data_IF_966560356864
#
_entry.id   IF_966560356864
#
_cell.length_a   1.000
_cell.length_b   1.000
_cell.length_c   1.000
_cell.angle_alpha   90.00
_cell.angle_beta   90.00
_cell.angle_gamma   90.00
#
_symmetry.space_group_name_H-M   'P 1'
#
loop_
_entity.id
_entity.type
_entity.pdbx_description
1 polymer ?
#
# COMPACT_ATOMS: atom_id res chain seq x y z
N UNK A 1 9.72 -10.40 67.85
CA UNK A 1 9.70 -10.12 66.84
C UNK A 1 9.60 -11.71 66.36
N UNK A 2 8.65 -12.00 64.85
CA UNK A 2 8.34 -12.78 64.59
C UNK A 2 7.77 -12.53 63.14
N UNK A 3 8.60 -12.79 62.09
CA UNK A 3 8.47 -12.21 60.53
C UNK A 3 7.71 -13.73 60.13
N UNK A 4 6.11 -13.08 59.57
CA UNK A 4 5.76 -14.73 58.52
C UNK A 4 5.67 -13.84 57.23
N UNK A 5 6.51 -15.04 56.44
CA UNK A 5 6.82 -14.75 54.81
C UNK A 5 5.82 -15.56 54.22
N UNK A 6 4.56 -14.95 53.79
CA UNK A 6 3.90 -14.99 52.61
C UNK A 6 4.46 -15.47 51.26
N UNK A 7 4.59 -16.99 51.02
CA UNK A 7 4.83 -17.11 49.14
C UNK A 7 3.87 -16.50 48.88
N UNK A 8 3.38 -16.63 47.65
CA UNK A 8 2.11 -16.40 46.39
C UNK A 8 3.22 -17.32 44.95
N UNK A 9 2.45 -18.50 45.37
CA UNK A 9 3.00 -19.22 44.12
C UNK A 9 1.63 -18.72 42.87
N UNK A 10 2.62 -18.27 41.50
CA UNK A 10 2.05 -17.72 40.34
C UNK A 10 1.64 -19.20 39.66
N UNK A 11 0.60 -19.78 39.43
CA UNK A 11 0.40 -20.96 38.37
C UNK A 11 0.26 -19.72 36.93
N UNK A 12 1.00 -20.55 35.76
CA UNK A 12 0.77 -20.74 34.40
C UNK A 12 -0.05 -20.82 33.80
N UNK A 13 -0.97 -20.14 33.06
CA UNK A 13 -1.53 -20.78 32.07
C UNK A 13 -1.58 -21.43 31.08
N UNK A 14 -2.79 -22.37 30.65
CA UNK A 14 -2.47 -23.44 30.21
C UNK A 14 -2.61 -23.04 28.71
N UNK A 15 -1.83 -23.83 27.87
CA UNK A 15 -1.48 -23.75 26.05
C UNK A 15 -2.89 -24.21 25.16
N UNK A 16 -3.51 -23.58 25.31
CA UNK A 16 -4.60 -23.76 24.10
C UNK A 16 -4.09 -24.52 22.77
N UNK A 17 -4.85 -25.79 22.65
CA UNK A 17 -4.66 -26.58 21.53
C UNK A 17 -5.24 -26.21 20.16
N UNK A 18 -4.76 -26.24 19.13
CA UNK A 18 -5.29 -26.20 17.97
C UNK A 18 -6.48 -27.08 17.29
N UNK A 19 -7.47 -25.84 16.98
CA UNK A 19 -8.79 -26.37 16.45
C UNK A 19 -8.80 -25.47 15.35
N UNK A 20 -9.01 -26.14 13.85
CA UNK A 20 -9.68 -26.28 12.78
C UNK A 20 -9.63 -24.89 12.05
N UNK A 21 -8.57 -24.24 11.28
CA UNK A 21 -9.31 -23.27 10.44
C UNK A 21 -9.30 -23.68 9.02
N UNK A 22 -10.34 -22.68 8.61
CA UNK A 22 -11.35 -23.03 7.72
C UNK A 22 -10.52 -22.61 6.45
N UNK A 23 -10.79 -23.26 5.32
CA UNK A 23 -10.02 -23.27 4.64
C UNK A 23 -9.80 -22.35 3.43
N UNK A 24 -9.80 -21.12 3.29
CA UNK A 24 -9.57 -19.62 2.81
C UNK A 24 -8.62 -18.71 2.92
N UNK A 25 -7.43 -19.81 3.70
CA UNK A 25 -5.89 -19.01 3.50
C UNK A 25 -5.00 -20.03 3.13
N UNK A 26 -4.84 -20.64 2.05
CA UNK A 26 -4.14 -21.60 1.44
C UNK A 26 -3.63 -21.13 -0.61
N UNK A 27 -4.75 -20.41 -0.67
CA UNK A 27 -4.30 -19.84 -2.19
C UNK A 27 -3.79 -18.33 -2.32
N UNK A 28 -3.67 -17.87 -1.16
CA UNK A 28 -2.92 -16.46 -1.18
C UNK A 28 -0.87 -16.78 -1.29
N UNK A 29 -0.68 -17.58 -0.62
CA UNK A 29 0.80 -18.03 -0.10
C UNK A 29 1.91 -18.58 -1.07
N UNK A 30 1.40 -18.64 -2.08
CA UNK A 30 2.50 -19.87 -3.22
C UNK A 30 2.92 -18.82 -4.16
N UNK A 31 3.63 -17.64 -4.45
CA UNK A 31 4.11 -16.94 -5.02
C UNK A 31 5.00 -15.37 -4.57
N UNK A 32 5.64 -15.87 -3.62
CA UNK A 32 6.40 -15.22 -3.08
C UNK A 32 7.98 -15.89 -2.45
N UNK A 33 8.97 -15.80 -3.32
CA UNK A 33 10.57 -16.54 -3.10
C UNK A 33 10.84 -16.57 -2.39
N UNK A 34 11.64 -17.60 -1.87
CA UNK A 34 11.96 -17.88 -0.52
C UNK A 34 13.66 -16.80 -0.11
N UNK A 35 13.61 -15.77 0.12
CA UNK A 35 14.79 -15.36 1.40
C UNK A 35 14.20 -14.12 1.38
N UNK A 36 13.49 -13.64 2.45
CA UNK A 36 14.18 -12.58 3.54
C UNK A 36 13.55 -12.11 4.67
N UNK A 37 13.99 -12.79 5.61
CA UNK A 37 13.64 -12.62 6.83
C UNK A 37 13.04 -11.35 7.42
N UNK A 38 11.88 -11.20 7.81
CA UNK A 38 11.20 -9.62 8.26
C UNK A 38 9.94 -10.38 9.35
N UNK A 39 10.47 -11.07 10.43
CA UNK A 39 9.81 -10.46 11.69
C UNK A 39 10.53 -9.54 12.38
N UNK A 40 9.81 -8.40 12.25
CA UNK A 40 9.67 -7.41 13.38
C UNK A 40 9.62 -5.70 13.63
N UNK A 41 8.54 -6.21 12.53
CA UNK A 41 8.05 -4.67 12.70
C UNK A 41 6.37 -4.58 12.68
N UNK A 42 5.74 -5.02 13.50
CA UNK A 42 4.05 -5.18 13.59
C UNK A 42 4.09 -4.75 15.07
N UNK A 43 4.89 -4.68 16.55
CA UNK A 43 5.25 -4.07 17.60
C UNK A 43 4.97 -2.65 17.73
N UNK A 44 5.85 -1.91 16.83
CA UNK A 44 5.28 -0.47 17.10
C UNK A 44 4.71 0.69 16.94
N UNK A 45 3.29 -0.19 15.99
CA UNK A 45 2.74 0.66 15.19
C UNK A 45 0.69 0.97 15.79
N UNK A 46 1.00 0.97 17.47
CA UNK A 46 0.19 0.43 17.78
C UNK A 46 0.45 1.77 19.35
N UNK A 47 -0.30 3.20 19.32
CA UNK A 47 -1.30 3.60 20.10
C UNK A 47 -0.31 5.19 19.58
N UNK A 48 -1.39 6.48 18.81
CA UNK A 48 -1.25 7.52 18.90
C UNK A 48 -0.23 7.68 17.58
N UNK A 49 -1.10 7.83 16.06
CA UNK A 49 -0.14 8.74 15.07
C UNK A 49 -0.63 10.23 14.84
N UNK A 50 0.51 10.97 15.28
CA UNK A 50 0.85 12.34 15.20
C UNK A 50 2.13 12.10 14.34
N UNK A 51 2.92 11.22 13.74
CA UNK A 51 4.31 10.54 13.19
C UNK A 51 3.52 10.59 11.79
N UNK A 52 3.08 10.27 10.86
CA UNK A 52 3.03 11.11 9.37
C UNK A 52 3.35 11.71 8.46
N UNK A 53 3.35 13.19 9.77
CA UNK A 53 3.73 14.43 8.91
C UNK A 53 5.26 14.52 9.50
N UNK A 54 5.86 14.08 10.78
CA UNK A 54 7.06 14.43 11.15
C UNK A 54 8.35 13.58 10.28
N UNK A 55 7.96 12.56 9.60
CA UNK A 55 8.49 11.07 9.58
C UNK A 55 8.97 11.70 7.91
N UNK A 56 7.96 12.30 7.48
CA UNK A 56 7.83 13.07 5.43
C UNK A 56 8.94 14.38 6.49
N UNK A 57 8.91 15.17 7.12
CA UNK A 57 9.70 16.50 7.07
C UNK A 57 11.35 16.08 7.55
N UNK A 58 10.97 14.72 8.52
CA UNK A 58 12.73 14.38 9.14
C UNK A 58 13.24 13.55 7.72
N UNK A 59 12.68 13.09 7.09
CA UNK A 59 13.15 11.72 6.21
C UNK A 59 13.66 13.04 4.72
N UNK A 60 12.73 14.22 4.95
CA UNK A 60 13.09 15.33 3.47
C UNK A 60 13.88 15.76 3.80
N UNK A 61 14.01 16.38 4.86
CA UNK A 61 14.93 16.99 5.97
C UNK A 61 16.45 16.95 5.92
N UNK A 62 16.51 15.64 6.12
CA UNK A 62 17.74 14.48 6.15
C UNK A 62 18.27 14.11 4.84
N UNK A 63 17.62 14.23 3.50
CA UNK A 63 17.65 13.89 2.38
C UNK A 63 17.98 14.94 1.78
N UNK A 64 17.80 16.27 2.11
CA UNK A 64 17.81 18.06 1.82
C UNK A 64 19.43 18.14 2.19
N UNK A 65 19.95 17.59 3.75
CA UNK A 65 21.18 17.84 3.94
C UNK A 65 22.52 16.92 3.60
N UNK A 66 22.29 15.68 3.30
CA UNK A 66 22.84 14.97 2.12
C UNK A 66 23.30 15.64 0.86
N UNK A 67 22.23 16.19 0.28
CA UNK A 67 22.26 16.76 -1.40
C UNK A 67 22.50 18.03 -0.83
N UNK A 68 22.98 18.79 0.00
CA UNK A 68 23.79 20.24 0.28
C UNK A 68 25.05 19.63 0.54
N UNK A 69 25.51 18.91 1.88
CA UNK A 69 26.67 18.36 1.66
C UNK A 69 27.66 17.77 0.53
N UNK A 70 26.60 17.22 -0.31
CA UNK A 70 27.24 16.85 -1.94
C UNK A 70 27.67 17.81 -2.52
N UNK A 71 26.74 18.47 -2.46
CA UNK A 71 27.20 20.26 -3.42
C UNK A 71 27.63 20.70 -3.19
N UNK A 72 28.36 21.07 -1.88
CA UNK A 72 29.17 21.29 -1.38
C UNK A 72 30.60 20.58 -1.53
N UNK A 73 30.62 19.77 -1.78
CA UNK A 73 31.71 19.05 -1.91
C UNK A 73 32.56 19.00 -3.33
N UNK A 74 31.28 19.12 -3.76
CA UNK A 74 31.54 18.57 -5.38
C UNK A 74 31.69 20.45 -5.89
N UNK A 75 31.79 21.40 -5.03
CA UNK A 75 31.70 22.97 -5.53
C UNK A 75 33.19 22.97 -4.85
N UNK A 76 33.87 22.58 -4.15
CA UNK A 76 34.94 22.57 -3.12
C UNK A 76 36.01 21.85 -4.50
N UNK A 77 35.77 20.78 -4.80
CA UNK A 77 36.04 19.98 -6.07
C UNK A 77 36.14 20.84 -7.08
N UNK A 78 35.61 21.36 -7.58
CA UNK A 78 35.59 22.39 -8.69
C UNK A 78 36.62 23.56 -8.39
N UNK A 79 36.34 24.05 -7.46
CA UNK A 79 37.18 25.33 -6.69
C UNK A 79 38.50 24.64 -6.87
N UNK A 80 38.83 23.83 -6.63
CA UNK A 80 40.65 22.86 -6.57
C UNK A 80 40.67 22.71 -7.66
N UNK A 81 40.16 22.34 -8.78
CA UNK A 81 40.40 22.27 -10.19
C UNK A 81 40.89 23.29 -10.82
N UNK A 82 39.63 24.52 -10.74
CA UNK A 82 39.95 25.79 -11.00
C UNK A 82 41.39 26.35 -10.71
N UNK A 83 41.61 26.54 -9.70
CA UNK A 83 42.92 26.95 -9.07
C UNK A 83 44.18 26.22 -9.85
N UNK A 84 44.31 24.80 -9.68
CA UNK A 84 44.75 23.54 -10.43
C UNK A 84 45.68 24.24 -12.07
N UNK A 85 44.56 24.64 -12.81
CA UNK A 85 44.58 25.18 -14.28
C UNK A 85 45.00 26.95 -14.28
N UNK A 86 44.63 27.69 -13.18
CA UNK A 86 45.15 28.92 -13.34
C UNK A 86 47.00 28.56 -13.07
N UNK A 87 47.50 27.60 -12.14
CA UNK A 87 48.45 27.67 -11.85
C UNK A 87 49.41 26.78 -12.66
N UNK A 88 48.41 26.38 -13.83
CA UNK A 88 49.55 25.75 -15.42
C UNK A 88 49.32 26.98 -16.25
N UNK A 89 48.78 27.68 -16.34
CA UNK A 89 48.42 28.36 -17.52
C UNK A 89 49.02 29.73 -17.67
N UNK A 90 50.26 29.47 -16.68
CA UNK A 90 51.01 30.92 -16.87
C UNK A 90 52.23 31.33 -17.90
N UNK A 91 52.37 29.95 -18.52
CA UNK A 91 53.51 30.21 -19.56
C UNK A 91 53.27 29.48 -21.11
N UNK A 92 53.06 30.36 -22.09
CA UNK A 92 53.22 30.50 -23.36
C UNK A 92 52.18 31.33 -23.66
N UNK A 93 51.94 32.46 -24.75
CA UNK A 93 52.83 32.64 -25.14
C UNK A 93 52.58 32.36 -26.68
N UNK A 94 51.90 33.72 -27.42
CA UNK A 94 51.51 33.62 -29.27
C UNK A 94 50.36 33.63 -29.05
N UNK A 95 49.95 34.34 -29.80
CA UNK A 95 48.26 35.04 -30.40
C UNK A 95 47.96 34.11 -31.53
N UNK A 96 46.68 34.09 -31.85
CA UNK A 96 46.02 34.40 -33.30
C UNK A 96 44.32 33.96 -33.12
N UNK A 97 43.74 35.33 -33.60
CA UNK A 97 42.25 35.29 -33.82
C UNK A 97 41.54 34.84 -32.96
N UNK A 98 41.10 36.17 -32.23
CA UNK A 98 39.75 35.75 -31.27
C UNK A 98 38.62 36.76 -32.66
N UNK A 99 37.88 35.87 -33.49
CA UNK A 99 36.74 35.86 -34.39
C UNK A 99 35.23 34.76 -34.20
N UNK A 100 35.52 34.07 -33.12
CA UNK A 100 34.37 32.73 -33.35
C UNK A 100 33.72 32.87 -31.80
N UNK A 101 33.71 33.89 -30.83
CA UNK A 101 33.43 33.61 -29.10
C UNK A 101 31.88 34.13 -29.10
N UNK A 102 31.07 34.67 -30.49
CA UNK A 102 29.67 35.50 -30.16
C UNK A 102 29.15 33.73 -29.73
N UNK A 103 28.70 32.85 -30.86
CA UNK A 103 28.00 32.00 -30.81
C UNK A 103 28.07 31.15 -29.77
N UNK A 104 29.10 30.97 -29.01
CA UNK A 104 29.24 29.83 -27.62
C UNK A 104 28.46 30.44 -26.74
N UNK A 105 28.04 32.16 -26.34
CA UNK A 105 27.56 33.06 -25.58
C UNK A 105 25.97 32.54 -25.43
N UNK A 106 25.40 32.72 -26.88
CA UNK A 106 24.16 32.21 -27.22
C UNK A 106 23.42 31.20 -26.78
N UNK A 107 24.32 30.42 -27.45
CA UNK A 107 23.84 29.01 -26.82
C UNK A 107 24.31 28.51 -25.52
N UNK A 108 24.93 29.13 -24.80
CA UNK A 108 25.19 28.89 -22.99
C UNK A 108 23.78 29.23 -23.09
N UNK A 109 23.55 30.67 -22.99
CA UNK A 109 22.31 31.60 -22.36
C UNK A 109 20.88 30.34 -22.63
N UNK A 110 20.88 30.07 -23.75
CA UNK A 110 19.59 29.13 -24.02
C UNK A 110 19.73 27.84 -23.57
N UNK A 111 20.70 27.18 -23.44
CA UNK A 111 21.15 25.88 -22.63
C UNK A 111 20.48 26.28 -21.16
N UNK A 112 21.10 27.27 -20.25
CA UNK A 112 20.31 27.47 -18.82
C UNK A 112 19.05 27.80 -18.76
N UNK A 113 18.85 28.88 -20.04
CA UNK A 113 17.24 29.23 -19.70
C UNK A 113 16.12 27.78 -20.10
N UNK A 114 16.71 27.03 -20.93
CA UNK A 114 15.90 25.49 -20.97
C UNK A 114 15.90 25.00 -19.58
N UNK A 115 17.12 24.75 -19.11
CA UNK A 115 17.32 24.07 -18.10
C UNK A 115 16.42 24.89 -17.03
N UNK A 116 16.61 25.89 -16.48
CA UNK A 116 15.46 26.60 -15.63
C UNK A 116 14.34 26.06 -15.65
N UNK A 117 13.80 26.65 -16.85
CA UNK A 117 12.18 26.19 -17.38
C UNK A 117 11.74 24.18 -16.83
N UNK A 118 12.60 23.64 -17.47
CA UNK A 118 13.09 22.08 -17.13
C UNK A 118 13.20 21.58 -15.75
N UNK A 119 14.02 22.53 -14.42
CA UNK A 119 13.64 22.55 -13.27
C UNK A 119 12.40 22.93 -12.69
N UNK A 120 11.92 24.13 -13.03
CA UNK A 120 10.60 24.49 -12.66
C UNK A 120 9.49 23.92 -13.05
N UNK A 121 9.17 23.10 -14.39
CA UNK A 121 8.47 22.15 -14.77
C UNK A 121 8.34 21.02 -13.73
N UNK A 122 9.82 20.03 -13.27
CA UNK A 122 9.88 19.31 -12.36
C UNK A 122 9.51 19.71 -11.02
N UNK A 123 9.75 20.93 -10.45
CA UNK A 123 9.02 21.48 -9.14
C UNK A 123 7.48 21.22 -9.35
N UNK A 124 6.85 21.57 -10.48
CA UNK A 124 5.22 21.66 -10.28
C UNK A 124 4.40 20.25 -10.24
N UNK A 125 5.68 19.45 -10.92
CA UNK A 125 5.13 17.89 -11.27
C UNK A 125 5.23 17.27 -9.68
N UNK A 126 6.47 17.72 -8.77
CA UNK A 126 6.65 17.05 -7.44
C UNK A 126 5.20 18.00 -6.65
N UNK A 127 5.24 18.94 -6.54
CA UNK A 127 3.72 19.43 -6.05
C UNK A 127 2.86 18.85 -6.26
N UNK A 128 2.63 18.62 -7.26
CA UNK A 128 0.97 18.05 -7.83
C UNK A 128 1.09 16.46 -7.45
N UNK A 129 2.00 15.40 -7.40
CA UNK A 129 2.30 14.81 -7.00
C UNK A 129 2.28 14.34 -5.23
N UNK A 130 2.56 14.99 -4.37
CA UNK A 130 2.04 15.46 -2.92
C UNK A 130 1.15 15.45 -2.80
N UNK A 131 0.50 16.95 -3.61
CA UNK A 131 -1.20 16.59 -3.10
C UNK A 131 -2.12 15.23 -3.83
N UNK A 132 -1.29 14.15 -4.74
CA UNK A 132 -2.40 13.32 -5.09
C UNK A 132 -2.00 12.56 -4.05
N UNK A 133 -0.84 12.37 -3.01
CA UNK A 133 -0.38 11.54 -2.41
C UNK A 133 -1.06 11.73 -0.91
N UNK A 134 -1.10 13.03 -1.09
CA UNK A 134 -2.26 13.68 0.40
C UNK A 134 -3.49 13.04 0.30
N UNK A 135 -3.78 13.22 -0.81
CA UNK A 135 -5.26 12.80 -1.01
C UNK A 135 -5.88 11.11 -1.28
N UNK A 136 -4.79 10.28 -1.62
CA UNK A 136 -5.09 9.13 -1.75
C UNK A 136 -4.86 8.91 -0.19
N UNK A 137 -3.56 9.17 0.54
CA UNK A 137 -4.01 9.12 2.41
C UNK A 137 -5.24 9.49 2.82
N UNK A 138 -6.21 10.78 2.22
CA UNK A 138 -7.43 10.94 2.50
C UNK A 138 -8.24 9.81 2.52
N UNK A 139 -8.44 9.04 1.64
CA UNK A 139 -9.11 8.22 0.76
C UNK A 139 -8.85 6.90 1.89
N UNK A 140 -7.91 6.17 1.90
CA UNK A 140 -7.70 5.23 2.37
C UNK A 140 -7.71 5.73 4.23
N UNK A 141 -7.26 6.39 4.77
CA UNK A 141 -8.13 6.98 5.84
C UNK A 141 -9.44 6.95 6.07
N UNK A 142 -9.94 7.47 5.30
CA UNK A 142 -11.79 7.92 5.23
C UNK A 142 -12.26 6.27 5.27
N UNK A 143 -11.98 5.68 4.12
CA UNK A 143 -12.37 4.21 4.23
C UNK A 143 -11.86 3.21 5.11
N UNK A 144 -10.90 3.18 6.13
CA UNK A 144 -9.95 2.64 7.21
C UNK A 144 -11.20 3.15 8.31
N UNK A 145 -11.59 4.25 8.99
CA UNK A 145 -12.00 4.83 9.47
C UNK A 145 -13.87 4.30 9.70
N UNK A 146 -14.21 4.05 8.41
CA UNK A 146 -15.69 3.48 7.83
C UNK A 146 -16.13 2.10 8.07
N UNK A 147 -14.80 1.30 7.95
CA UNK A 147 -14.84 -0.33 7.91
C UNK A 147 -14.45 0.12 10.01
N UNK A 148 -13.89 0.24 10.32
CA UNK A 148 -13.93 0.67 11.74
C UNK A 148 -14.99 0.85 12.53
N UNK A 149 -15.88 1.63 12.18
CA UNK A 149 -17.05 2.33 12.13
C UNK A 149 -18.24 1.09 12.14
N UNK A 150 -18.02 0.07 11.20
CA UNK A 150 -18.85 -0.98 10.39
C UNK A 150 -18.55 -1.88 11.17
N UNK A 151 -17.33 -1.77 12.07
CA UNK A 151 -17.38 -3.11 13.10
C UNK A 151 -17.76 -2.90 14.66
N UNK A 152 -18.34 -1.56 15.01
CA UNK A 152 -18.74 -1.15 16.02
C UNK A 152 -20.38 -1.39 15.61
N UNK A 153 -20.59 -1.44 14.77
CA UNK A 153 -22.18 -2.06 14.10
C UNK A 153 -22.32 -3.38 14.48
N UNK A 154 -21.73 -4.31 14.26
CA UNK A 154 -21.30 -5.84 14.38
C UNK A 154 -21.60 -6.08 15.41
N UNK A 155 -20.57 -5.65 16.55
CA UNK A 155 -20.35 -5.88 17.96
C UNK A 155 -20.99 -6.04 19.07
N UNK A 156 -22.57 -5.16 18.74
CA UNK A 156 -23.48 -5.91 19.54
C UNK A 156 -24.26 -6.96 19.46
N UNK A 157 -24.11 -7.58 17.86
CA UNK A 157 -25.31 -8.45 17.33
C UNK A 157 -26.60 -7.82 16.62
N UNK A 158 -26.89 -8.93 16.09
CA UNK A 158 -28.37 -8.92 15.33
C UNK A 158 -29.28 -9.70 15.85
N UNK A 159 -30.72 -9.56 15.68
CA UNK A 159 -31.70 -10.38 15.63
C UNK A 159 -30.95 -12.09 15.18
N UNK A 160 -30.85 -12.20 14.28
CA UNK A 160 -30.20 -13.52 13.72
C UNK A 160 -29.42 -14.25 14.34
N UNK A 161 -27.94 -13.33 14.84
CA UNK A 161 -27.39 -13.98 15.59
C UNK A 161 -27.62 -14.29 17.14
N UNK A 162 -28.74 -13.63 17.32
CA UNK A 162 -29.69 -14.01 18.71
C UNK A 162 -30.52 -15.21 18.21
N UNK A 163 -30.66 -15.85 16.87
CA UNK A 163 -31.80 -17.09 16.88
C UNK A 163 -30.79 -17.68 16.68
N UNK A 164 -29.82 -17.71 16.22
CA UNK A 164 -28.28 -18.69 16.38
C UNK A 164 -28.05 -19.40 17.37
N UNK A 165 -27.58 -18.03 18.44
CA UNK A 165 -27.75 -18.41 20.09
C UNK A 165 -29.05 -19.49 20.61
N UNK A 166 -29.66 -18.91 20.38
CA UNK A 166 -31.14 -19.42 20.58
C UNK A 166 -31.17 -21.37 19.86
N UNK A 167 -31.15 -21.64 19.04
CA UNK A 167 -31.08 -22.99 18.16
C UNK A 167 -29.95 -23.96 19.09
N UNK A 168 -28.67 -23.02 19.37
CA UNK A 168 -27.58 -23.94 19.55
C UNK A 168 -27.54 -24.01 21.09
N UNK A 169 -28.45 -23.02 22.11
CA UNK A 169 -28.68 -23.59 23.32
C UNK A 169 -29.55 -24.24 23.68
N UNK A 170 -31.04 -24.55 22.35
CA UNK A 170 -31.49 -25.64 22.53
C UNK A 170 -31.46 -26.95 22.18
N UNK A 171 -30.31 -27.02 21.05
CA UNK A 171 -29.35 -27.96 21.08
C UNK A 171 -28.89 -28.75 22.28
N UNK A 172 -28.06 -28.17 22.83
CA UNK A 172 -27.06 -28.46 23.72
C UNK A 172 -28.06 -28.75 24.88
N UNK A 173 -29.09 -28.40 24.97
CA UNK A 173 -30.11 -28.65 26.09
C UNK A 173 -30.60 -29.85 25.64
N UNK A 174 -31.29 -30.08 24.60
CA UNK A 174 -31.72 -31.46 24.15
C UNK A 174 -30.50 -32.52 24.12
N UNK A 175 -29.47 -32.34 23.42
CA UNK A 175 -28.12 -33.05 23.72
C UNK A 175 -27.76 -33.61 25.33
N UNK A 176 -28.13 -32.44 26.47
CA UNK A 176 -27.68 -32.70 27.78
C UNK A 176 -29.19 -33.93 28.13
N UNK A 177 -30.43 -33.55 27.99
CA UNK A 177 -31.48 -33.92 28.13
C UNK A 177 -31.54 -35.52 28.24
N UNK A 178 -30.98 -35.83 26.36
CA UNK A 178 -30.59 -37.25 26.07
C UNK A 178 -30.11 -38.04 26.60
N UNK A 179 -29.15 -37.64 26.90
CA UNK A 179 -27.80 -38.33 28.14
C UNK A 179 -28.19 -38.89 29.23
N UNK A 180 -29.20 -38.08 30.16
CA UNK A 180 -29.90 -38.36 31.26
C UNK A 180 -30.55 -39.77 30.90
N UNK A 181 -31.44 -39.96 29.57
CA UNK A 181 -32.02 -40.78 29.36
C UNK A 181 -31.47 -42.42 28.60
N UNK A 182 -30.64 -42.19 28.11
CA UNK A 182 -29.78 -43.42 27.49
C UNK A 182 -28.57 -43.57 28.02
N UNK A 183 -27.84 -44.94 28.59
CA UNK A 183 -26.80 -45.27 29.14
C UNK A 183 -25.55 -45.58 28.81
N UNK A 184 -25.45 -44.59 27.36
CA UNK A 184 -24.26 -45.04 26.88
C UNK A 184 -23.82 -43.73 25.27
N UNK A 185 -24.25 -42.26 25.67
CA UNK A 185 -24.78 -41.29 25.17
C UNK A 185 -23.21 -40.75 24.69
N UNK A 186 -22.70 -40.37 23.61
CA UNK A 186 -21.25 -39.58 23.51
C UNK A 186 -21.70 -38.08 24.10
N UNK A 187 -21.35 -37.84 25.07
CA UNK A 187 -21.20 -36.30 25.63
C UNK A 187 -20.59 -35.33 25.15
N UNK A 188 -21.03 -34.26 24.25
CA UNK A 188 -20.23 -32.98 23.61
C UNK A 188 -19.96 -31.74 25.01
N UNK A 189 -18.63 -32.33 25.27
CA UNK A 189 -18.01 -31.20 26.30
C UNK A 189 -18.14 -30.05 25.43
N UNK A 190 -18.54 -29.18 24.75
CA UNK A 190 -18.69 -28.00 24.46
C UNK A 190 -19.29 -26.95 25.52
N UNK A 191 -18.42 -25.98 25.74
CA UNK A 191 -18.27 -25.13 26.78
C UNK A 191 -20.01 -24.38 26.93
N UNK A 192 -20.67 -23.61 27.09
CA UNK A 192 -21.91 -23.30 27.02
C UNK A 192 -21.51 -22.07 26.50
N UNK A 193 -22.54 -21.68 25.14
CA UNK A 193 -22.63 -20.72 24.41
C UNK A 193 -22.51 -19.17 25.34
N UNK A 194 -21.28 -18.42 25.04
CA UNK A 194 -21.24 -17.18 25.76
C UNK A 194 -21.27 -16.56 24.90
N UNK A 195 -22.29 -15.83 24.28
CA UNK A 195 -22.85 -14.52 23.67
C UNK A 195 -22.12 -13.19 23.49
N UNK A 196 -21.39 -12.97 24.45
CA UNK A 196 -20.67 -11.68 24.76
C UNK A 196 -19.14 -12.32 24.22
N UNK A 197 -18.67 -13.43 24.76
CA UNK A 197 -17.40 -13.74 24.27
C UNK A 197 -17.25 -13.67 22.85
N UNK A 198 -18.52 -14.42 22.14
CA UNK A 198 -18.41 -14.42 20.55
C UNK A 198 -18.48 -13.17 19.91
N UNK A 199 -19.48 -12.83 20.29
CA UNK A 199 -19.96 -11.18 19.67
C UNK A 199 -18.18 -10.23 19.84
N UNK A 200 -17.89 -9.79 20.37
CA UNK A 200 -16.47 -9.65 20.77
C UNK A 200 -15.29 -10.34 20.20
N UNK A 201 -14.91 -11.91 20.23
CA UNK A 201 -14.00 -11.90 19.40
C UNK A 201 -14.54 -11.84 18.06
N UNK A 202 -16.02 -11.77 17.34
CA UNK A 202 -16.04 -11.64 15.93
C UNK A 202 -15.38 -10.01 15.61
N UNK A 203 -15.75 -9.41 16.51
CA UNK A 203 -15.42 -7.87 16.09
C UNK A 203 -14.37 -7.77 16.10
N UNK A 204 -13.45 -8.34 17.60
CA UNK A 204 -11.88 -8.29 17.54
C UNK A 204 -11.40 -8.83 16.09
N UNK A 205 -11.57 -9.91 15.67
CA UNK A 205 -11.09 -10.85 14.48
C UNK A 205 -11.13 -9.38 13.23
N UNK A 206 -12.00 -9.17 12.62
CA UNK A 206 -12.62 -7.79 11.73
C UNK A 206 -11.56 -6.62 11.89
N UNK A 207 -11.44 -6.48 13.46
CA UNK A 207 -10.52 -5.04 14.02
C UNK A 207 -8.96 -5.21 13.82
N UNK A 208 -8.84 -6.39 13.83
CA UNK A 208 -6.92 -7.27 13.64
C UNK A 208 -7.36 -7.09 12.30
N UNK A 209 -7.85 -7.80 11.61
CA UNK A 209 -8.65 -7.37 9.78
C UNK A 209 -7.72 -6.71 9.30
N UNK A 210 -8.98 -5.81 9.47
CA UNK A 210 -8.55 -4.37 9.15
C UNK A 210 -7.50 -3.80 9.31
N UNK A 211 -6.77 -3.94 10.45
CA UNK A 211 -5.21 -3.28 10.98
C UNK A 211 -4.35 -3.76 10.42
N UNK A 212 -4.40 -5.25 9.87
CA UNK A 212 -3.41 -6.17 8.81
C UNK A 212 -3.92 -5.52 7.41
N UNK A 213 -4.83 -5.64 6.85
CA UNK A 213 -5.02 -5.30 5.64
C UNK A 213 -4.64 -3.95 5.21
N UNK A 214 -4.93 -3.10 5.85
CA UNK A 214 -4.59 -1.28 5.65
C UNK A 214 -3.06 -0.97 5.84
N UNK A 215 -2.78 -0.34 4.75
CA UNK A 215 -1.13 0.06 4.58
C UNK A 215 -0.46 -0.51 3.30
N UNK A 216 -1.01 -1.23 2.75
CA UNK A 216 -0.59 -1.96 1.63
C UNK A 216 -0.41 -1.18 0.51
N UNK A 217 -1.86 -0.51 0.15
CA UNK A 217 -2.27 1.03 -0.89
C UNK A 217 -1.45 1.42 -0.59
N UNK A 218 -1.21 2.18 0.16
CA UNK A 218 0.04 3.59 0.01
C UNK A 218 1.17 2.87 -0.08
N UNK A 219 1.83 2.24 -0.08
CA UNK A 219 2.93 1.64 -0.42
C UNK A 219 3.07 1.09 -2.33
N UNK A 220 2.18 1.53 -2.49
CA UNK A 220 1.97 1.02 -4.46
C UNK A 220 2.55 2.52 -4.55
N UNK A 221 2.29 3.53 -4.06
CA UNK A 221 2.51 5.04 -4.51
C UNK A 221 3.92 5.60 -3.75
N UNK A 222 4.46 5.17 -3.22
CA UNK A 222 5.91 5.33 -2.85
C UNK A 222 6.92 5.33 -3.23
N UNK A 223 7.00 4.81 -4.38
CA UNK A 223 8.14 5.01 -5.34
C UNK A 223 8.04 5.63 -6.47
N UNK A 224 9.39 6.86 -7.14
CA UNK A 224 9.01 7.78 -7.82
C UNK A 224 9.95 6.93 -9.18
N UNK A 225 9.46 7.05 -10.17
CA UNK A 225 8.22 7.31 -10.98
C UNK A 225 6.82 6.67 -10.96
N UNK A 226 6.18 6.97 -10.76
CA UNK A 226 4.78 6.24 -10.99
C UNK A 226 4.79 5.11 -12.08
N UNK A 227 4.04 4.62 -12.45
CA UNK A 227 3.45 3.55 -13.46
C UNK A 227 1.85 3.59 -13.09
N UNK A 228 1.79 4.02 -14.32
CA UNK A 228 0.10 3.42 -14.88
C UNK A 228 -0.67 2.09 -13.91
N UNK A 229 0.08 0.77 -13.66
CA UNK A 229 0.17 -0.48 -13.08
C UNK A 229 0.03 0.12 -11.38
N UNK A 230 0.65 0.97 -11.27
CA UNK A 230 0.77 1.07 -9.56
C UNK A 230 -0.75 2.23 -9.06
N UNK A 231 -0.88 3.10 -10.33
CA UNK A 231 -2.59 3.28 -9.28
C UNK A 231 -3.12 2.96 -9.84
N UNK A 232 -3.69 1.89 -11.19
CA UNK A 232 -4.49 1.00 -10.82
C UNK A 232 -4.80 -0.22 -9.96
N UNK A 233 -3.45 -0.48 -9.39
CA UNK A 233 -3.37 -1.58 -8.33
C UNK A 233 -3.74 -0.88 -7.06
N UNK A 234 -3.76 0.54 -6.79
CA UNK A 234 -3.87 1.28 -5.58
C UNK A 234 -5.63 1.26 -5.67
N UNK A 235 -5.74 1.79 -6.71
CA UNK A 235 -7.68 1.76 -6.71
C UNK A 235 -8.19 0.49 -6.87
N UNK A 236 -7.40 -0.52 -7.09
CA UNK A 236 -8.00 -2.22 -7.36
C UNK A 236 -8.06 -2.10 -5.65
N UNK A 237 -7.46 -2.45 -5.04
CA UNK A 237 -7.12 -2.38 -3.80
C UNK A 237 -8.26 -1.78 -2.57
N UNK A 238 -8.53 -0.05 -2.75
CA UNK A 238 -9.09 1.01 -2.19
C UNK A 238 -10.80 0.04 -2.46
N UNK A 239 -11.09 -0.22 -3.58
CA UNK A 239 -12.16 -0.51 -4.17
C UNK A 239 -12.81 -1.94 -3.46
N UNK A 240 -11.36 -2.78 -3.04
CA UNK A 240 -11.16 -3.79 -2.71
C UNK A 240 -12.04 -3.93 -1.81
N UNK A 241 -11.29 -3.12 -0.99
CA UNK A 241 -11.62 -3.07 0.69
C UNK A 241 -13.18 -2.47 1.02
N UNK A 242 -13.61 -2.01 0.02
CA UNK A 242 -14.88 -1.31 0.25
C UNK A 242 -15.88 -2.36 -0.02
N UNK A 243 -15.41 -2.85 -1.16
CA UNK A 243 -16.20 -4.24 -1.61
C UNK A 243 -16.00 -5.24 0.12
N UNK A 244 -15.29 -5.82 0.39
CA UNK A 244 -14.87 -6.50 1.73
C UNK A 244 -16.29 -5.98 2.89
N UNK A 245 -15.75 -4.84 3.07
CA UNK A 245 -16.80 -4.37 4.30
C UNK A 245 -18.09 -3.71 3.58
N UNK A 246 -18.70 -4.07 2.76
CA UNK A 246 -19.92 -4.12 2.20
C UNK A 246 -19.85 -5.97 2.09
N UNK A 247 -19.44 -6.97 1.46
CA UNK A 247 -19.61 -8.09 2.00
C UNK A 247 -19.60 -8.57 3.66
N UNK A 248 -18.81 -8.04 4.65
CA UNK A 248 -19.01 -8.51 5.80
C UNK A 248 -20.61 -8.08 6.32
N UNK A 249 -20.90 -7.09 6.41
CA UNK A 249 -22.03 -6.09 6.41
C UNK A 249 -23.33 -7.11 6.09
N UNK A 250 -23.17 -7.12 4.96
CA UNK A 250 -24.28 -8.44 4.08
C UNK A 250 -24.20 -9.56 4.71
N UNK A 251 -23.50 -10.20 4.47
CA UNK A 251 -23.39 -11.64 5.12
C UNK A 251 -23.64 -11.78 6.06
N UNK A 252 -23.55 -11.26 7.33
CA UNK A 252 -24.20 -11.14 8.83
C UNK A 252 -25.74 -10.20 8.48
N UNK A 253 -26.08 -9.92 7.79
CA UNK A 253 -27.26 -9.30 7.03
C UNK A 253 -27.88 -7.97 8.43
N UNK A 254 -27.05 -7.02 8.83
CA UNK A 254 -26.65 -5.79 9.39
C UNK A 254 -27.07 -4.78 8.00
N UNK A 255 -27.22 -3.91 8.20
CA UNK A 255 -27.72 -2.66 7.56
C UNK A 255 -26.87 -1.88 7.34
N UNK A 256 -26.00 -1.38 6.73
CA UNK A 256 -25.12 -0.51 6.14
C UNK A 256 -25.35 0.89 6.16
N UNK A 257 -25.40 1.36 7.74
CA UNK A 257 -25.46 2.87 7.41
C UNK A 257 -24.42 3.47 7.13
N UNK A 258 -23.50 3.18 6.44
CA UNK A 258 -22.10 3.92 5.64
C UNK A 258 -22.30 3.88 4.44
N UNK A 259 -23.21 3.19 3.41
CA UNK A 259 -23.17 2.72 2.16
C UNK A 259 -22.77 4.17 0.92
N UNK A 260 -23.01 5.18 1.69
CA UNK A 260 -22.88 6.54 0.81
C UNK A 260 -21.41 7.11 0.97
N UNK A 261 -21.00 7.06 2.20
CA UNK A 261 -19.89 7.78 2.65
C UNK A 261 -18.95 7.59 1.62
N UNK A 262 -18.65 6.24 1.49
CA UNK A 262 -17.25 6.05 0.14
C UNK A 262 -17.91 7.11 -1.07
N UNK A 263 -16.70 8.03 -0.99
CA UNK A 263 -16.88 8.52 -2.44
C UNK A 263 -15.97 7.98 -3.39
N UNK A 264 -16.94 7.21 -4.23
CA UNK A 264 -16.26 6.76 -5.65
C UNK A 264 -16.17 8.00 -6.72
N UNK A 265 -16.27 8.91 -6.60
CA UNK A 265 -16.58 10.31 -7.44
C UNK A 265 -15.12 10.19 -7.48
N UNK A 266 -14.35 10.51 -5.89
CA UNK A 266 -13.33 11.11 -5.83
C UNK A 266 -11.97 10.10 -6.08
N UNK A 267 -12.24 9.44 -5.64
CA UNK A 267 -11.61 8.14 -6.55
C UNK A 267 -11.09 7.95 -8.02
N UNK A 268 -11.96 8.22 -8.73
CA UNK A 268 -11.88 8.42 -10.02
C UNK A 268 -11.30 9.84 -10.38
N UNK A 269 -11.20 10.80 -9.65
CA UNK A 269 -10.61 12.03 -10.52
C UNK A 269 -9.43 11.70 -10.04
N UNK A 270 -9.12 11.13 -8.89
CA UNK A 270 -7.57 11.15 -8.09
C UNK A 270 -6.89 10.39 -9.11
N UNK A 271 -7.61 9.03 -9.82
CA UNK A 271 -7.21 8.26 -10.90
C UNK A 271 -6.78 9.23 -11.77
N UNK A 272 -7.60 9.71 -12.35
CA UNK A 272 -7.64 10.50 -13.88
C UNK A 272 -6.50 11.09 -13.57
N UNK A 273 -6.57 12.22 -12.14
CA UNK A 273 -5.27 12.93 -12.52
C UNK A 273 -4.12 12.56 -12.14
N UNK A 274 -3.65 11.22 -11.50
CA UNK A 274 -2.65 10.74 -11.36
C UNK A 274 -2.02 10.21 -12.54
N UNK A 275 -2.76 9.54 -13.67
CA UNK A 275 -2.77 9.07 -14.87
C UNK A 275 -2.14 10.37 -15.95
N UNK A 276 -2.79 11.56 -15.73
CA UNK A 276 -2.21 12.74 -16.64
C UNK A 276 -0.88 12.89 -16.20
N UNK A 277 -0.37 13.36 -14.57
CA UNK A 277 0.83 13.26 -14.18
C UNK A 277 1.81 12.43 -14.50
N UNK A 278 1.93 10.74 -14.82
CA UNK A 278 2.46 9.92 -15.08
C UNK A 278 2.52 10.07 -16.89
N UNK A 279 1.47 11.17 -17.93
CA UNK A 279 1.61 10.96 -18.89
C UNK A 279 3.18 11.78 -19.28
N UNK A 280 2.63 13.37 -18.46
CA UNK A 280 3.40 14.12 -18.42
C UNK A 280 4.48 13.82 -18.16
N UNK A 281 5.17 12.91 -17.26
CA UNK A 281 6.15 12.59 -16.47
C UNK A 281 6.97 11.50 -17.19
N UNK A 282 6.54 11.13 -18.40
CA UNK A 282 6.72 10.00 -18.92
C UNK A 282 7.12 10.65 -20.58
N UNK A 283 6.35 11.25 -21.14
CA UNK A 283 6.27 12.50 -22.46
C UNK A 283 7.68 13.14 -21.94
N UNK A 284 8.19 13.98 -20.89
CA UNK A 284 9.18 14.83 -20.92
C UNK A 284 10.75 14.24 -20.41
N UNK A 285 10.41 12.59 -20.15
CA UNK A 285 11.40 11.75 -19.94
C UNK A 285 12.07 10.88 -21.41
N UNK A 286 10.84 11.31 -22.30
CA UNK A 286 11.03 10.48 -23.78
C UNK A 286 10.66 8.79 -23.18
N UNK A 287 9.93 8.41 -22.62
CA UNK A 287 9.22 6.95 -22.17
C UNK A 287 8.44 6.47 -22.63
N UNK A 288 8.30 5.18 -22.87
CA UNK A 288 6.94 5.01 -23.44
C UNK A 288 6.23 4.38 -22.83
N UNK A 289 4.48 4.77 -22.58
CA UNK A 289 3.85 4.29 -21.76
C UNK A 289 3.64 2.61 -21.99
N UNK A 290 2.80 2.03 -20.99
CA UNK A 290 2.98 0.42 -20.94
C UNK A 290 1.22 0.37 -22.09
N UNK A 291 0.30 1.31 -21.63
CA UNK A 291 -1.01 1.44 -22.62
C UNK A 291 -0.56 1.86 -23.68
N UNK A 292 0.88 2.52 -24.69
CA UNK A 292 1.23 2.60 -26.02
C UNK A 292 1.43 1.60 -26.68
N UNK A 293 2.41 0.79 -25.66
CA UNK A 293 3.25 -0.45 -25.78
C UNK A 293 2.39 -1.44 -26.68
N UNK A 294 1.01 -1.51 -25.24
CA UNK A 294 -0.02 -2.56 -25.34
C UNK A 294 -0.67 -2.41 -27.13
N UNK A 295 -1.12 -1.27 -27.11
CA UNK A 295 -1.62 -0.49 -28.70
C UNK A 295 -0.24 -1.36 -29.90
N UNK A 296 0.69 -0.86 -29.87
CA UNK A 296 1.51 -1.07 -30.52
C UNK A 296 1.89 -2.75 -30.70
N UNK A 297 1.32 -3.62 -30.18
CA UNK A 297 1.70 -5.16 -29.96
C UNK A 297 0.30 -5.27 -30.90
N UNK A 298 -1.01 -4.77 -30.11
CA UNK A 298 -2.42 -5.29 -30.94
C UNK A 298 -2.39 -4.76 -32.48
N UNK A 299 -1.86 -3.80 -33.45
CA UNK A 299 -1.94 -3.55 -34.28
C UNK A 299 -0.68 -3.97 -34.90
N UNK A 300 0.20 -4.70 -34.44
CA UNK A 300 1.18 -5.61 -34.91
C UNK A 300 0.52 -6.83 -35.54
N UNK A 301 -0.84 -7.67 -34.45
CA UNK A 301 -0.88 -8.60 -34.63
C UNK A 301 -1.89 -8.80 -35.62
N UNK A 302 -2.84 -7.57 -35.90
CA UNK A 302 -3.54 -7.29 -36.84
C UNK A 302 -3.41 -7.58 -38.24
N UNK A 303 -2.05 -6.96 -38.43
CA UNK A 303 -1.46 -7.12 -39.99
C UNK A 303 -0.74 -8.55 -40.11
N UNK A 304 -0.76 -9.41 -38.89
CA UNK A 304 -0.36 -10.66 -39.74
C UNK A 304 -1.25 -11.52 -40.03
N UNK A 305 -2.04 -11.25 -39.24
CA UNK A 305 -3.29 -12.39 -40.21
C UNK A 305 -3.51 -12.00 -41.99
N UNK A 306 -3.30 -11.12 -42.78
CA UNK A 306 -3.34 -10.72 -43.68
C UNK A 306 -2.49 -11.88 -44.63
N UNK A 307 -1.24 -13.10 -44.14
CA UNK A 307 -0.66 -13.52 -45.03
C UNK A 307 -1.04 -15.14 -44.80
N UNK A 308 -2.15 -15.51 -44.21
CA UNK A 308 -2.67 -16.76 -44.28
C UNK A 308 -3.16 -17.43 -45.43
N UNK A 309 -2.47 -16.99 -46.46
CA UNK A 309 -2.60 -17.82 -47.73
C UNK A 309 -1.91 -19.09 -48.01
N UNK A 310 -2.31 -20.03 -47.40
CA UNK A 310 -2.19 -21.39 -47.49
C UNK A 310 -1.14 -21.94 -47.93
N UNK A 311 -0.14 -21.75 -47.25
CA UNK A 311 0.81 -22.48 -47.86
C UNK A 311 1.09 -24.67 -46.94
N UNK A 312 0.68 -24.47 -48.06
CA UNK A 312 0.15 -26.00 -48.01
C UNK A 312 1.78 -26.77 -47.81
N UNK A 313 2.12 -27.09 -46.68
CA UNK A 313 3.55 -27.81 -46.21
C UNK A 313 3.11 -29.31 -46.68
N UNK A 314 3.45 -30.00 -48.05
CA UNK A 314 3.35 -31.12 -48.55
C UNK A 314 4.73 -31.58 -47.97
N UNK A 315 5.19 -31.96 -46.64
CA UNK A 315 6.57 -32.64 -46.62
C UNK A 315 6.73 -34.17 -47.32
N UNK A 316 7.71 -34.21 -48.46
CA UNK A 316 7.60 -35.29 -49.13
C UNK A 316 8.92 -36.30 -48.68
#
# INVERSE_FOLDING_TARGET
MSATITRRLVRAPPTASAATLTPWRQDMCNVLLPGSSRKCLVLVRQQNAPWFSSLSEEASSSRAAARRERADTMAAKRAQLEALLRSNGSESGGGSEVQHNEGSQEAMKAKAEKRELDEEAEHRRSEERIRLLDEAGFIVRSLYRTCLRSVRVIRPGNERDEADFREREEKQKREMEEVFTDDIGSFSFAPPVNRENELRSRAEYYTEQIREGFGQEMDRLEYDPWREDDVDQFVHLVRHGEDQRRYILSDYQFEDPYADVFDRKRLEALKEQAEKLIHDEYEARGWILQSERKKNIESVHDTCEVFGEDIDFRIK
#
